data_IF_909598501830
#
_entry.id   IF_909598501830
#
_cell.length_a   1.000
_cell.length_b   1.000
_cell.length_c   1.000
_cell.angle_alpha   90.00
_cell.angle_beta   90.00
_cell.angle_gamma   90.00
#
_symmetry.space_group_name_H-M   'P 1'
#
loop_
_entity.id
_entity.type
_entity.pdbx_description
1 polymer ?
#
# COMPACT_ATOMS: atom_id res chain seq x y z
N UNK A 1 5.59 17.63 14.34
CA UNK A 1 6.08 15.93 14.72
C UNK A 1 7.31 15.77 13.84
N UNK A 2 8.94 15.81 13.57
CA UNK A 2 9.42 15.33 12.52
C UNK A 2 10.16 13.77 12.73
N UNK A 3 8.84 12.64 12.36
CA UNK A 3 9.44 11.26 12.67
C UNK A 3 10.81 11.11 12.24
N UNK A 4 11.87 10.69 12.73
CA UNK A 4 12.94 10.67 12.05
C UNK A 4 13.00 9.86 10.94
N UNK A 5 14.08 9.53 10.12
CA UNK A 5 13.72 8.70 8.76
C UNK A 5 14.70 7.15 9.58
N UNK A 6 15.11 7.39 10.69
CA UNK A 6 15.57 6.01 11.23
C UNK A 6 14.03 5.63 11.79
N UNK A 7 13.24 5.98 12.15
CA UNK A 7 12.24 5.43 12.54
C UNK A 7 11.11 5.05 11.94
N UNK A 8 10.88 5.80 10.46
CA UNK A 8 10.28 5.00 9.10
C UNK A 8 10.81 4.29 8.48
N UNK A 9 12.02 3.58 8.73
CA UNK A 9 12.46 2.50 8.09
C UNK A 9 12.52 1.43 9.06
N UNK A 10 12.74 1.86 10.35
CA UNK A 10 12.07 0.70 11.30
C UNK A 10 10.61 0.21 11.15
N UNK A 11 10.25 0.93 11.12
CA UNK A 11 8.29 0.94 10.46
C UNK A 11 8.03 0.06 9.25
N UNK A 12 8.77 0.14 8.62
CA UNK A 12 8.51 -0.34 7.09
C UNK A 12 9.01 -1.87 7.13
N UNK A 13 9.76 -1.91 7.95
CA UNK A 13 10.53 -3.67 7.73
C UNK A 13 9.56 -3.97 8.75
N UNK A 14 8.81 -3.28 10.00
CA UNK A 14 7.74 -4.43 10.65
C UNK A 14 6.89 -4.48 10.03
N UNK A 15 6.14 -3.32 8.81
CA UNK A 15 4.97 -3.90 8.01
C UNK A 15 5.17 -5.02 7.53
N UNK A 16 6.49 -4.53 6.48
CA UNK A 16 7.13 -5.61 5.30
C UNK A 16 7.32 -7.15 6.30
N UNK A 17 7.55 -6.97 7.23
CA UNK A 17 8.11 -8.55 7.72
C UNK A 17 6.86 -9.57 7.81
N UNK A 18 5.66 -8.55 8.36
CA UNK A 18 4.36 -9.32 8.42
C UNK A 18 3.81 -10.19 7.00
N UNK A 19 4.11 -9.70 5.84
CA UNK A 19 3.79 -10.42 4.80
C UNK A 19 4.79 -11.74 4.35
N UNK A 20 3.98 -12.69 4.77
CA UNK A 20 4.41 -13.64 4.36
C UNK A 20 5.42 -13.97 2.94
N UNK A 21 4.82 -13.79 2.22
CA UNK A 21 5.74 -13.27 0.95
C UNK A 21 6.90 -12.35 0.81
N UNK A 22 6.86 -11.68 1.97
CA UNK A 22 7.86 -10.69 1.70
C UNK A 22 9.22 -11.31 2.62
N UNK A 23 8.83 -12.63 3.97
CA UNK A 23 9.79 -13.41 4.49
C UNK A 23 10.45 -14.26 3.53
N UNK A 24 9.75 -14.73 2.77
CA UNK A 24 10.24 -16.13 1.72
C UNK A 24 11.14 -15.45 0.56
N UNK A 25 11.20 -14.10 0.09
CA UNK A 25 12.52 -13.59 -0.64
C UNK A 25 13.65 -13.58 0.43
N UNK A 26 14.97 -13.60 -0.74
CA UNK A 26 16.14 -13.46 -0.32
C UNK A 26 16.53 -12.15 0.63
N UNK A 27 17.38 -12.12 0.98
CA UNK A 27 18.00 -11.31 2.17
C UNK A 27 18.05 -10.02 1.84
N UNK A 28 18.87 -10.16 0.20
CA UNK A 28 19.16 -8.68 -0.89
C UNK A 28 17.91 -8.09 -1.51
N UNK A 29 17.01 -9.51 -1.98
CA UNK A 29 15.44 -9.26 -2.56
C UNK A 29 14.76 -7.77 -1.46
N UNK A 30 14.92 -8.32 -0.10
CA UNK A 30 14.11 -7.61 1.06
C UNK A 30 14.97 -6.26 1.19
N UNK A 31 16.09 -6.41 1.27
CA UNK A 31 16.92 -5.08 1.16
C UNK A 31 16.41 -3.94 -0.20
N UNK A 32 16.53 -4.39 -1.02
CA UNK A 32 16.01 -3.84 -1.99
C UNK A 32 14.52 -3.62 -2.30
N UNK A 33 13.69 -3.83 -1.67
CA UNK A 33 12.17 -3.83 -1.38
C UNK A 33 12.05 -2.47 -0.06
N UNK A 34 12.65 -2.92 0.55
CA UNK A 34 13.06 -1.93 1.54
C UNK A 34 13.41 -0.46 1.11
N UNK A 35 14.23 -0.74 0.60
CA UNK A 35 15.39 0.92 -0.17
C UNK A 35 14.33 1.68 -1.21
N UNK A 36 13.40 1.16 -1.63
CA UNK A 36 12.09 1.16 -3.17
C UNK A 36 10.73 1.53 -2.42
N UNK A 37 10.42 1.32 -1.11
CA UNK A 37 9.38 1.42 -0.89
C UNK A 37 9.12 2.42 0.21
N UNK A 38 8.00 3.21 0.12
CA UNK A 38 7.64 4.64 0.45
C UNK A 38 6.15 4.70 1.21
N UNK A 39 7.07 5.10 2.63
CA UNK A 39 5.14 5.55 3.11
C UNK A 39 4.50 6.75 3.13
N UNK A 40 3.39 6.62 2.46
CA UNK A 40 2.13 7.57 2.00
C UNK A 40 0.64 7.33 3.08
N UNK A 41 0.31 8.38 3.00
CA UNK A 41 -0.38 8.83 4.15
C UNK A 41 -1.87 9.24 3.03
N UNK A 42 -3.19 8.81 3.21
CA UNK A 42 -4.15 9.33 2.81
C UNK A 42 -5.12 9.37 3.61
N UNK A 43 -5.79 10.42 3.25
CA UNK A 43 -6.73 11.10 4.25
C UNK A 43 -8.41 10.72 3.95
N UNK A 44 -9.17 10.45 4.85
CA UNK A 44 -10.47 9.76 4.48
C UNK A 44 -11.24 10.59 3.16
N UNK A 45 -11.59 9.34 2.01
CA UNK A 45 -12.41 9.54 0.82
C UNK A 45 -11.41 10.52 -0.34
N UNK A 46 -9.86 10.20 -0.10
CA UNK A 46 -9.40 10.09 -0.84
C UNK A 46 -8.70 8.94 -2.07
N UNK A 47 -8.75 9.34 -3.38
CA UNK A 47 -8.41 8.40 -4.25
C UNK A 47 -6.89 7.86 -4.48
N UNK A 48 -6.42 6.37 -4.01
CA UNK A 48 -5.02 6.54 -4.60
C UNK A 48 -4.73 5.82 -5.66
N UNK A 49 -5.41 5.53 -6.49
CA UNK A 49 -5.48 4.99 -8.12
C UNK A 49 -6.82 5.26 -8.66
N UNK A 50 -6.90 5.27 -9.98
CA UNK A 50 -7.82 5.07 -10.67
C UNK A 50 -7.81 3.83 -11.76
N UNK A 51 -9.26 3.40 -11.71
CA UNK A 51 -9.04 2.25 -12.93
C UNK A 51 -8.51 2.69 -14.66
N UNK A 52 -7.85 1.78 -14.99
CA UNK A 52 -7.50 2.11 -15.96
C UNK A 52 -6.10 2.81 -16.40
N UNK A 53 -5.49 3.57 -15.33
CA UNK A 53 -4.28 4.24 -15.11
C UNK A 53 -3.11 2.97 -15.37
N UNK A 54 -1.95 3.11 -15.42
CA UNK A 54 -0.76 2.12 -15.48
C UNK A 54 -0.33 1.89 -13.85
N UNK A 55 -0.23 0.47 -13.87
CA UNK A 55 0.09 -0.30 -12.71
C UNK A 55 1.67 -0.55 -12.23
N UNK A 56 1.98 0.30 -12.17
CA UNK A 56 3.16 1.28 -11.81
C UNK A 56 3.84 0.49 -10.11
N UNK A 57 2.66 0.72 -9.94
CA UNK A 57 3.36 0.60 -8.06
C UNK A 57 2.01 -0.73 -7.10
N UNK A 58 2.63 -0.86 -6.44
CA UNK A 58 1.81 -2.02 -5.20
C UNK A 58 1.91 -1.24 -4.34
N UNK A 59 0.74 -1.10 -3.35
CA UNK A 59 0.13 -0.73 -2.11
C UNK A 59 0.34 -1.66 -1.10
N UNK A 60 0.29 -1.35 0.61
CA UNK A 60 0.65 -2.36 1.50
C UNK A 60 -0.60 -1.74 2.15
N UNK A 61 -1.52 -1.75 2.73
CA UNK A 61 -2.31 -1.06 3.74
C UNK A 61 -1.59 -1.52 5.14
N UNK A 62 -0.89 -0.58 6.02
CA UNK A 62 -0.73 -1.06 7.14
C UNK A 62 -1.13 -0.19 8.24
N UNK A 63 -2.75 0.81 8.19
CA UNK A 63 -3.40 0.87 8.89
C UNK A 63 -4.22 1.57 8.65
N UNK A 64 -6.15 1.86 8.65
CA UNK A 64 -6.55 1.79 8.55
C UNK A 64 -8.20 1.08 7.97
N UNK A 65 -8.35 1.15 6.24
CA UNK A 65 -9.09 0.92 5.69
C UNK A 65 -9.33 1.30 4.09
N UNK A 66 -9.56 0.62 3.30
CA UNK A 66 -9.85 1.07 1.63
C UNK A 66 -10.91 0.32 0.67
N UNK A 67 -11.99 0.53 0.23
CA UNK A 67 -12.59 -0.02 -0.75
C UNK A 67 -12.11 -0.08 -2.01
N UNK A 68 -12.36 -0.81 -3.20
CA UNK A 68 -11.98 -0.65 -4.66
C UNK A 68 -13.41 -0.14 -5.60
N UNK A 69 -13.35 0.53 -5.73
CA UNK A 69 -15.04 0.84 -6.89
C UNK A 69 -14.73 0.39 -8.01
N UNK A 70 -15.29 0.11 -8.58
CA UNK A 70 -16.42 0.15 -10.32
C UNK A 70 -17.25 0.86 -10.65
N UNK A 71 -17.13 1.97 -11.09
CA UNK A 71 -18.46 2.52 -12.21
C UNK A 71 -18.98 1.36 -13.19
N UNK A 72 -19.87 1.80 -12.78
CA UNK A 72 -21.13 0.57 -13.99
C UNK A 72 -21.41 1.64 -15.33
N UNK A 73 -21.74 0.71 -15.88
CA UNK A 73 -22.21 1.37 -17.59
C UNK A 73 -23.66 2.50 -17.35
N UNK A 74 -24.22 2.46 -15.77
CA UNK A 74 -25.37 3.09 -15.58
C UNK A 74 -25.39 3.85 -14.98
N UNK A 75 -23.80 4.10 -14.14
CA UNK A 75 -23.11 5.49 -13.71
C UNK A 75 -23.20 4.89 -12.15
N UNK A 76 -23.03 3.79 -11.57
CA UNK A 76 -23.49 3.40 -10.26
C UNK A 76 -22.35 2.71 -9.81
N UNK A 77 -21.98 3.20 -8.55
CA UNK A 77 -20.44 2.48 -8.06
C UNK A 77 -21.13 1.38 -7.59
N UNK A 78 -19.81 -0.19 -7.70
CA UNK A 78 -20.13 -1.03 -7.16
C UNK A 78 -18.57 -1.59 -6.44
N UNK A 79 -19.25 -2.21 -5.14
CA UNK A 79 -17.98 -1.94 -4.30
C UNK A 79 -17.14 -3.47 -4.86
N UNK A 80 -15.95 -4.42 -4.93
CA UNK A 80 -15.35 -4.88 -5.73
C UNK A 80 -14.72 -5.47 -4.34
N UNK A 81 -13.86 -4.18 -3.53
CA UNK A 81 -12.79 -5.18 -2.76
C UNK A 81 -12.85 -4.67 -1.05
N UNK A 82 -13.27 -4.98 0.13
CA UNK A 82 -13.12 -4.20 0.85
C UNK A 82 -11.76 -4.64 1.71
N UNK A 83 -10.39 -3.68 2.07
CA UNK A 83 -9.30 -3.91 2.71
C UNK A 83 -9.17 -3.62 4.07
N UNK A 84 -8.97 -4.11 4.78
CA UNK A 84 -8.81 -4.05 6.42
C UNK A 84 -7.79 -4.52 7.25
#
# INVERSE_FOLDING_TARGET
MTTSPHDKQARLKSTLSQLSLFTMLSAETQAAFLAAATMQHFEAGQVIYFEGEPADSVYILEDGWVKSTRMTHEGREQGLLFLR
#
